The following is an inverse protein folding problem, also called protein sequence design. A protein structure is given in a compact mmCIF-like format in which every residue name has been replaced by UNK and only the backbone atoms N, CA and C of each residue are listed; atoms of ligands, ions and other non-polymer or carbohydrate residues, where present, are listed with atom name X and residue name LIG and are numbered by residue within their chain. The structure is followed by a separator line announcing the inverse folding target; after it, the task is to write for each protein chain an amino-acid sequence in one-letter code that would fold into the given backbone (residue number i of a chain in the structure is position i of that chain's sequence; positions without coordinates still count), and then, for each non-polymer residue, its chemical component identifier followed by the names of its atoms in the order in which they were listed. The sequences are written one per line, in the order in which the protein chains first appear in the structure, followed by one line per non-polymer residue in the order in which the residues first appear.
data_IF_304766673377
#
_entry.id   IF_304766673377
#
_cell.length_a   1.000
_cell.length_b   1.000
_cell.length_c   1.000
_cell.angle_alpha   90.00
_cell.angle_beta   90.00
_cell.angle_gamma   90.00
#
_symmetry.space_group_name_H-M   'P 1'
#
loop_
_entity.id
_entity.type
_entity.pdbx_description
1 polymer ?
#
# COMPACT_ATOMS: atom_id res chain seq x y z
N UNK A 1 10.57 51.11 0.13
CA UNK A 1 10.01 50.72 1.38
C UNK A 1 8.93 49.35 0.59
N UNK A 2 8.99 48.08 0.44
CA UNK A 2 8.71 47.09 0.48
C UNK A 2 7.38 46.69 1.26
N UNK A 3 5.79 47.12 0.30
CA UNK A 3 4.70 46.04 1.60
C UNK A 3 4.44 44.89 1.74
N UNK A 4 5.34 44.48 2.86
CA UNK A 4 4.72 43.44 3.58
C UNK A 4 3.38 43.55 3.75
N UNK A 5 2.80 42.24 3.07
CA UNK A 5 1.55 41.85 3.36
C UNK A 5 0.93 40.50 4.29
N UNK A 6 -0.37 40.71 5.21
CA UNK A 6 -0.43 39.65 6.11
C UNK A 6 -0.84 38.46 6.15
N UNK A 7 -1.18 37.75 5.46
CA UNK A 7 -2.22 36.20 5.64
C UNK A 7 -1.99 35.78 6.05
N UNK A 8 -3.08 34.96 6.55
CA UNK A 8 -3.95 33.92 7.43
C UNK A 8 -3.31 32.77 6.89
N UNK A 9 -2.72 31.80 7.01
CA UNK A 9 -2.25 30.40 6.44
C UNK A 9 -3.16 29.41 7.80
N UNK A 10 -3.69 28.19 6.89
CA UNK A 10 -3.87 27.25 8.05
C UNK A 10 -2.87 26.04 8.27
N UNK A 11 -2.62 26.23 9.26
CA UNK A 11 -1.73 25.10 9.93
C UNK A 11 -2.09 23.97 10.02
N UNK A 12 -3.30 23.46 9.31
CA UNK A 12 -3.98 21.86 9.05
C UNK A 12 -3.30 21.48 7.77
N UNK A 13 -3.86 22.29 6.61
CA UNK A 13 -4.24 22.05 5.07
C UNK A 13 -3.38 23.37 4.27
N UNK A 14 -2.79 24.13 4.83
CA UNK A 14 -1.91 25.39 4.42
C UNK A 14 -2.70 26.76 3.45
N UNK A 15 -3.90 26.30 3.41
CA UNK A 15 -4.82 27.34 2.93
C UNK A 15 -4.84 28.89 3.24
N UNK A 16 -4.42 29.18 2.51
CA UNK A 16 -4.15 30.72 2.71
C UNK A 16 -5.20 32.10 2.42
N UNK A 17 -5.72 33.33 3.50
CA UNK A 17 -6.75 33.69 3.53
C UNK A 17 -6.13 35.32 3.01
N UNK A 18 -6.87 36.43 3.02
CA UNK A 18 -6.01 37.77 3.25
C UNK A 18 -7.02 37.91 4.66
N UNK A 19 -8.20 37.65 5.17
CA UNK A 19 -8.46 37.66 6.95
C UNK A 19 -8.51 36.38 7.15
N UNK A 20 -8.59 36.56 8.70
CA UNK A 20 -9.34 35.55 9.67
C UNK A 20 -10.09 35.25 9.49
N UNK A 21 -10.59 33.95 9.17
CA UNK A 21 -12.49 33.35 9.05
C UNK A 21 -12.58 32.78 10.10
N UNK A 22 -11.30 32.10 11.66
CA UNK A 22 -12.20 31.31 12.20
C UNK A 22 -12.24 29.91 12.02
N UNK A 23 -13.03 29.63 10.55
CA UNK A 23 -12.90 28.56 10.56
C UNK A 23 -12.22 28.33 8.87
N UNK A 24 -11.23 27.29 8.64
CA UNK A 24 -10.41 27.26 7.43
C UNK A 24 -11.51 26.64 6.10
N UNK A 25 -11.68 27.33 5.36
CA UNK A 25 -11.96 27.37 4.43
C UNK A 25 -11.91 25.99 3.16
N UNK A 26 -10.67 25.36 3.36
CA UNK A 26 -10.18 24.39 2.71
C UNK A 26 -10.33 23.14 3.36
N UNK A 27 -9.87 22.79 4.66
CA UNK A 27 -10.17 21.73 5.79
C UNK A 27 -11.47 21.60 6.65
N UNK A 28 -11.86 22.95 6.82
CA UNK A 28 -13.25 23.24 7.48
C UNK A 28 -13.02 23.05 9.23
N UNK A 29 -11.69 23.42 9.71
CA UNK A 29 -11.27 22.98 11.06
C UNK A 29 -11.14 24.19 11.52
N UNK A 30 -11.60 24.74 12.47
CA UNK A 30 -11.72 25.38 13.82
C UNK A 30 -9.94 26.13 14.21
N UNK A 31 -10.29 27.27 14.49
CA UNK A 31 -8.68 28.46 14.70
C UNK A 31 -7.27 27.44 14.39
N UNK A 32 -7.56 27.38 13.03
CA UNK A 32 -6.60 26.51 12.80
C UNK A 32 -5.65 27.88 11.73
N UNK A 33 -6.27 28.84 11.38
CA UNK A 33 -5.62 30.27 10.71
C UNK A 33 -4.83 30.81 11.60
N UNK A 34 -3.48 30.74 11.22
CA UNK A 34 -2.56 31.50 12.08
C UNK A 34 -2.00 32.96 11.28
N UNK A 35 -1.35 34.03 11.77
CA UNK A 35 -1.49 34.96 10.48
C UNK A 35 0.00 35.14 10.66
N UNK A 36 0.66 35.18 9.31
CA UNK A 36 2.12 35.02 8.73
C UNK A 36 2.50 36.39 8.03
N UNK A 37 3.32 37.00 8.08
CA UNK A 37 3.62 38.04 7.29
C UNK A 37 4.30 38.00 6.67
N UNK A 38 3.88 37.60 4.97
CA UNK A 38 4.65 37.44 3.76
C UNK A 38 5.73 38.99 3.53
N UNK A 39 6.81 38.64 3.51
CA UNK A 39 7.65 39.80 3.02
C UNK A 39 7.36 39.45 1.55
N UNK A 40 7.50 41.07 0.70
CA UNK A 40 7.16 40.77 -0.46
C UNK A 40 8.17 40.26 -1.06
N UNK A 41 7.91 39.41 -2.62
CA UNK A 41 9.33 39.12 -2.94
C UNK A 41 10.17 39.71 -3.43
N UNK A 42 11.52 39.69 -2.87
CA UNK A 42 12.61 40.42 -2.76
C UNK A 42 13.17 40.33 -4.32
N UNK A 43 13.14 41.11 -5.05
CA UNK A 43 13.28 41.20 -6.98
C UNK A 43 14.46 40.69 -7.02
N UNK A 44 13.97 39.06 -7.65
CA UNK A 44 15.00 38.47 -7.88
C UNK A 44 16.48 38.92 -9.23
N UNK A 45 17.51 39.63 -8.46
CA UNK A 45 17.72 40.75 -9.27
C UNK A 45 18.73 39.56 -10.04
N UNK A 46 19.59 38.40 -10.33
CA UNK A 46 20.18 37.22 -10.75
C UNK A 46 19.83 35.98 -10.77
N UNK A 47 18.63 35.93 -11.29
CA UNK A 47 17.86 34.63 -11.39
C UNK A 47 18.67 34.09 -12.58
N UNK A 48 19.25 33.02 -13.12
CA UNK A 48 19.84 32.44 -14.24
C UNK A 48 18.48 32.51 -15.50
N UNK A 49 18.71 32.77 -16.55
CA UNK A 49 17.72 33.15 -17.42
C UNK A 49 16.75 31.97 -17.67
N UNK A 50 15.27 31.85 -17.23
CA UNK A 50 14.77 30.02 -17.02
C UNK A 50 15.05 29.93 -18.19
N UNK A 51 15.29 28.34 -18.61
CA UNK A 51 15.50 28.13 -20.38
C UNK A 51 14.00 27.66 -20.71
N UNK A 52 13.05 28.31 -20.88
CA UNK A 52 11.91 28.63 -21.38
C UNK A 52 11.96 27.62 -22.79
N UNK A 53 11.69 26.07 -22.50
CA UNK A 53 10.65 25.26 -23.65
C UNK A 53 10.11 25.61 -24.61
N UNK A 54 10.29 25.92 -25.72
CA UNK A 54 9.23 26.59 -26.21
C UNK A 54 7.89 25.70 -26.79
N UNK A 55 6.74 26.16 -26.45
CA UNK A 55 5.16 24.92 -26.68
C UNK A 55 5.65 24.53 -27.91
N UNK A 56 5.26 22.88 -27.73
CA UNK A 56 5.33 22.15 -28.77
C UNK A 56 4.28 21.63 -28.97
N UNK A 57 3.98 20.71 -30.12
CA UNK A 57 2.64 20.84 -30.40
C UNK A 57 3.06 18.69 -29.81
N UNK A 58 1.83 18.17 -29.17
CA UNK A 58 2.08 16.94 -28.52
C UNK A 58 1.88 15.78 -29.54
N UNK A 59 1.54 15.85 -30.70
CA UNK A 59 2.08 15.54 -31.94
C UNK A 59 3.28 14.93 -32.26
N UNK A 60 4.11 15.73 -32.29
CA UNK A 60 5.47 15.76 -32.55
C UNK A 60 6.57 15.62 -31.84
N UNK A 61 6.32 15.56 -30.43
CA UNK A 61 6.80 14.83 -28.87
C UNK A 61 6.95 13.72 -29.16
N UNK A 62 8.20 13.28 -29.15
CA UNK A 62 8.38 11.29 -29.32
C UNK A 62 8.18 10.67 -27.67
N UNK A 63 7.45 9.88 -27.57
CA UNK A 63 7.18 9.08 -26.05
C UNK A 63 8.66 8.46 -25.75
N UNK A 64 9.64 8.38 -26.32
CA UNK A 64 10.76 7.28 -26.23
C UNK A 64 11.90 8.00 -25.01
N UNK A 65 11.81 9.17 -25.01
CA UNK A 65 12.51 10.22 -24.41
C UNK A 65 12.81 9.74 -23.04
N UNK A 66 12.17 9.13 -21.99
CA UNK A 66 12.32 8.87 -20.84
C UNK A 66 12.81 7.27 -20.56
N UNK A 67 13.58 6.88 -20.18
CA UNK A 67 14.26 5.44 -20.50
C UNK A 67 14.19 5.41 -18.83
N UNK A 68 13.30 4.17 -18.58
CA UNK A 68 13.25 4.45 -17.22
C UNK A 68 14.31 3.28 -16.17
N UNK A 69 14.99 3.91 -15.09
CA UNK A 69 16.03 3.48 -14.37
C UNK A 69 15.46 1.74 -13.77
N UNK A 70 15.37 0.92 -14.14
CA UNK A 70 15.41 -0.43 -13.24
C UNK A 70 16.14 -0.64 -12.28
N UNK A 71 15.87 -0.97 -11.43
CA UNK A 71 16.40 -1.31 -10.05
C UNK A 71 16.27 -3.21 -9.69
N UNK A 72 17.14 -3.24 -8.55
CA UNK A 72 17.41 -4.55 -8.45
C UNK A 72 16.18 -5.42 -7.57
N UNK A 73 15.41 -4.37 -7.02
CA UNK A 73 14.36 -4.31 -6.17
C UNK A 73 13.20 -4.30 -6.90
N UNK A 74 12.54 -5.44 -7.48
CA UNK A 74 11.42 -5.70 -7.92
C UNK A 74 10.01 -5.05 -7.88
N UNK A 75 9.88 -5.64 -6.98
CA UNK A 75 8.76 -5.58 -6.19
C UNK A 75 8.76 -3.45 -6.44
N UNK A 76 9.84 -2.97 -5.73
CA UNK A 76 9.80 -1.54 -5.96
C UNK A 76 9.51 -1.22 -7.56
N UNK A 77 10.01 -1.72 -7.79
CA UNK A 77 9.76 -1.31 -9.85
C UNK A 77 8.50 -1.56 -10.10
N UNK A 78 7.81 -2.73 -9.49
CA UNK A 78 5.90 -2.57 -9.94
C UNK A 78 5.46 -1.22 -8.98
N UNK A 79 5.91 -1.15 -8.06
CA UNK A 79 4.93 0.33 -7.50
C UNK A 79 5.40 1.52 -8.20
N UNK A 80 6.70 1.70 -8.62
CA UNK A 80 7.27 3.21 -9.61
C UNK A 80 6.76 2.85 -10.51
N UNK A 81 6.01 2.21 -11.31
CA UNK A 81 4.96 1.50 -12.21
C UNK A 81 6.85 1.19 -13.49
N UNK A 82 7.62 0.65 -13.54
CA UNK A 82 8.61 -0.21 -14.07
C UNK A 82 9.77 0.01 -13.83
N UNK A 83 10.07 0.95 -13.01
CA UNK A 83 11.18 1.88 -12.33
C UNK A 83 11.40 2.86 -12.13
N UNK A 84 12.50 3.91 -11.81
CA UNK A 84 12.69 5.26 -11.29
C UNK A 84 12.43 5.78 -13.08
N UNK A 85 11.93 7.26 -12.43
CA UNK A 85 11.68 8.41 -14.34
C UNK A 85 12.96 9.23 -13.63
N UNK A 86 13.62 9.92 -14.52
CA UNK A 86 14.49 10.53 -14.12
C UNK A 86 13.85 12.29 -14.31
N UNK A 87 14.06 12.80 -13.57
CA UNK A 87 13.59 14.69 -13.64
C UNK A 87 12.73 14.55 -12.50
N UNK A 88 12.22 13.30 -12.09
CA UNK A 88 11.01 13.31 -11.31
C UNK A 88 11.04 13.59 -9.48
N UNK A 89 10.00 13.73 -8.70
CA UNK A 89 10.01 14.12 -7.22
C UNK A 89 9.20 13.07 -6.77
N UNK A 90 9.51 11.94 -5.96
CA UNK A 90 9.18 10.52 -5.69
C UNK A 90 8.90 10.77 -3.85
N UNK A 91 7.83 10.46 -3.53
CA UNK A 91 7.65 10.79 -1.81
C UNK A 91 7.70 9.67 -1.13
N UNK A 92 7.94 8.99 -0.28
CA UNK A 92 7.82 7.83 0.78
C UNK A 92 7.58 7.98 2.20
N UNK A 93 5.81 8.46 2.03
CA UNK A 93 5.33 8.30 3.65
C UNK A 93 5.72 6.98 4.62
N UNK A 94 5.48 7.25 5.45
CA UNK A 94 4.82 5.99 6.54
C UNK A 94 5.37 6.07 8.00
N UNK A 95 4.97 5.46 8.68
CA UNK A 95 4.79 5.93 10.14
C UNK A 95 6.69 5.50 10.93
N UNK A 96 6.78 6.00 11.52
CA UNK A 96 8.21 5.87 12.53
C UNK A 96 8.82 4.72 12.52
N UNK A 97 10.13 3.78 12.10
CA UNK A 97 10.36 2.53 12.26
C UNK A 97 9.82 1.34 11.20
N UNK A 98 9.00 1.72 10.37
CA UNK A 98 8.14 0.99 9.79
C UNK A 98 9.59 0.70 8.78
N UNK A 99 10.83 1.28 8.14
CA UNK A 99 11.76 0.72 7.22
C UNK A 99 12.03 1.47 6.36
N UNK A 100 11.70 2.99 5.99
CA UNK A 100 11.77 3.54 5.36
C UNK A 100 13.14 3.85 4.86
N UNK A 101 14.05 4.11 5.66
CA UNK A 101 15.30 4.44 5.43
C UNK A 101 15.99 3.55 5.09
N UNK A 102 15.71 2.46 5.40
CA UNK A 102 16.83 0.88 5.03
C UNK A 102 15.96 0.89 3.78
N UNK A 103 14.56 0.77 3.41
CA UNK A 103 14.19 0.91 2.04
C UNK A 103 15.26 1.53 0.90
N UNK A 104 14.94 3.18 1.56
CA UNK A 104 15.94 4.15 0.67
C UNK A 104 17.54 3.77 0.06
N UNK A 105 18.18 3.97 1.38
CA UNK A 105 18.98 3.15 1.21
C UNK A 105 19.71 1.78 0.31
N UNK A 106 18.59 0.98 0.07
CA UNK A 106 18.96 -0.08 -0.25
C UNK A 106 18.36 0.21 -1.66
N UNK A 107 17.48 1.22 -2.12
CA UNK A 107 17.35 1.56 -3.58
C UNK A 107 18.55 2.49 -4.29
N UNK A 108 19.00 3.52 -2.91
CA UNK A 108 20.19 4.01 -3.31
C UNK A 108 21.61 3.13 -3.53
N UNK A 109 21.64 2.21 -2.79
CA UNK A 109 22.72 0.90 -3.33
C UNK A 109 22.35 0.77 -4.66
N UNK A 110 21.53 0.32 -5.11
CA UNK A 110 20.79 -0.26 -6.26
C UNK A 110 21.05 0.41 -7.55
N UNK A 111 20.94 1.85 -7.35
CA UNK A 111 21.10 2.92 -8.41
C UNK A 111 22.76 3.03 -8.39
N UNK A 112 23.59 2.87 -7.13
CA UNK A 112 24.89 3.20 -7.31
C UNK A 112 25.58 2.09 -7.90
N UNK A 113 25.35 0.69 -7.56
CA UNK A 113 26.27 -0.55 -8.32
C UNK A 113 25.82 -0.54 -9.79
N UNK A 114 24.17 -0.32 -10.15
CA UNK A 114 24.11 0.31 -12.11
C UNK A 114 25.01 1.46 -12.69
N UNK A 115 26.15 1.90 -11.87
CA UNK A 115 26.79 2.65 -12.23
C UNK A 115 26.78 3.75 -11.78
N UNK A 116 25.25 3.97 -11.45
CA UNK A 116 24.74 5.72 -10.93
C UNK A 116 25.62 6.41 -9.85
N UNK A 117 25.45 7.89 -10.15
CA UNK A 117 26.16 8.63 -8.53
C UNK A 117 24.92 8.86 -8.01
N UNK A 118 24.89 8.69 -6.58
CA UNK A 118 23.98 8.86 -5.66
C UNK A 118 24.13 9.37 -4.36
N UNK A 119 23.49 10.27 -4.42
CA UNK A 119 23.43 11.80 -2.67
C UNK A 119 22.26 10.92 -1.73
N UNK A 120 22.77 10.67 -0.79
CA UNK A 120 22.16 10.24 0.32
C UNK A 120 21.95 11.57 1.25
N UNK A 121 21.21 12.73 1.61
CA UNK A 121 21.32 13.59 2.62
C UNK A 121 20.00 13.35 3.48
N UNK A 122 21.08 13.22 5.08
CA UNK A 122 19.78 13.04 6.50
C UNK A 122 20.28 14.10 7.14
N UNK A 123 19.34 14.42 7.84
CA UNK A 123 19.43 15.42 9.03
C UNK A 123 19.28 14.67 10.13
N UNK A 124 18.62 13.59 10.44
CA UNK A 124 18.31 12.83 11.50
C UNK A 124 19.20 11.84 11.95
N UNK A 125 20.16 11.47 11.14
CA UNK A 125 21.41 9.86 11.10
C UNK A 125 22.34 10.95 11.41
N UNK A 126 23.81 10.65 11.77
CA UNK A 126 24.58 11.05 11.24
C UNK A 126 25.44 9.92 10.38
N UNK A 127 26.62 10.35 9.68
CA UNK A 127 27.01 9.05 8.82
C UNK A 127 27.87 7.75 9.25
N UNK A 128 28.22 8.11 10.12
CA UNK A 128 28.59 6.47 11.30
C UNK A 128 27.43 5.91 11.27
N UNK A 129 26.55 6.04 11.48
CA UNK A 129 25.15 5.50 11.90
C UNK A 129 24.50 4.37 10.60
N UNK A 130 24.51 5.17 9.80
CA UNK A 130 24.54 4.62 8.13
C UNK A 130 25.08 3.92 7.72
N UNK A 131 26.49 4.59 7.89
CA UNK A 131 27.49 3.40 7.41
C UNK A 131 27.20 2.10 7.83
N UNK A 132 27.17 1.99 9.46
CA UNK A 132 26.81 0.96 10.16
C UNK A 132 25.81 0.22 9.43
N UNK A 133 24.33 1.13 9.82
CA UNK A 133 23.26 0.04 8.60
C UNK A 133 23.73 -0.45 7.40
N UNK A 134 24.37 0.55 6.48
CA UNK A 134 24.91 0.08 4.92
C UNK A 134 25.57 -1.07 5.33
N UNK A 135 26.30 -1.44 6.43
CA UNK A 135 27.59 -2.38 6.28
C UNK A 135 26.69 -4.01 6.84
N UNK A 136 25.75 -4.14 7.68
CA UNK A 136 24.51 -4.68 7.93
C UNK A 136 23.75 -5.14 6.64
N UNK A 137 23.40 -4.22 6.06
CA UNK A 137 22.43 -4.25 4.20
C UNK A 137 23.75 -4.85 3.66
N UNK A 138 24.89 -4.96 3.59
CA UNK A 138 25.61 -5.84 2.32
C UNK A 138 26.24 -4.68 1.43
N UNK A 139 25.64 -3.63 1.62
CA UNK A 139 26.38 -2.27 0.80
C UNK A 139 27.74 -1.82 0.71
N UNK A 140 28.67 -2.00 0.05
CA UNK A 140 29.69 -1.77 -0.65
C UNK A 140 29.96 -0.12 -0.65
N UNK A 141 28.69 0.98 -0.26
CA UNK A 141 28.72 2.17 -0.55
C UNK A 141 29.61 2.82 -1.89
N UNK A 142 30.39 1.98 -2.88
CA UNK A 142 30.44 2.87 -4.07
C UNK A 142 29.39 3.74 -5.02
N UNK A 143 30.10 4.76 -4.96
CA UNK A 143 28.79 5.81 -6.13
C UNK A 143 28.02 6.38 -4.86
N UNK A 144 27.62 5.87 -3.68
CA UNK A 144 26.95 6.48 -2.54
C UNK A 144 27.55 7.67 -1.81
N UNK A 145 27.39 8.80 -1.81
CA UNK A 145 27.68 9.74 -1.43
C UNK A 145 26.74 10.01 -0.37
N UNK A 146 26.96 10.35 1.35
CA UNK A 146 26.62 10.90 2.46
C UNK A 146 26.66 12.06 2.74
N UNK A 147 25.45 12.73 2.78
CA UNK A 147 25.61 14.26 3.54
C UNK A 147 25.01 14.32 4.57
N UNK A 148 25.59 14.85 5.03
CA UNK A 148 24.58 15.21 6.76
C UNK A 148 24.93 16.56 6.92
N UNK A 149 23.86 17.32 6.20
CA UNK A 149 23.26 18.37 6.12
C UNK A 149 21.28 18.66 6.24
N UNK A 150 21.35 19.97 6.80
CA UNK A 150 19.82 20.28 6.74
C UNK A 150 19.40 21.57 6.29
N UNK A 151 20.44 22.29 6.02
CA UNK A 151 20.20 23.34 4.88
C UNK A 151 19.86 23.42 3.58
N UNK A 152 18.86 23.67 2.86
CA UNK A 152 18.11 22.86 1.56
C UNK A 152 19.10 24.07 0.64
N UNK A 153 19.38 25.27 0.71
CA UNK A 153 20.50 25.58 0.37
C UNK A 153 21.84 25.25 -0.34
N UNK A 154 22.72 24.65 1.50
CA UNK A 154 23.90 23.95 1.19
C UNK A 154 23.49 22.83 0.29
N UNK A 155 22.87 22.15 0.71
CA UNK A 155 22.49 20.77 -0.14
C UNK A 155 22.25 20.75 -1.65
N UNK A 156 21.30 21.89 -2.31
CA UNK A 156 20.86 22.20 -3.53
C UNK A 156 22.47 22.34 -4.31
N UNK A 157 23.39 23.74 -3.62
CA UNK A 157 24.73 24.21 -3.82
C UNK A 157 25.49 22.39 -4.30
N UNK A 158 25.99 21.66 -3.47
CA UNK A 158 26.89 20.24 -3.61
C UNK A 158 26.26 19.94 -4.32
N UNK A 159 24.60 19.32 -4.74
CA UNK A 159 24.24 18.44 -5.15
C UNK A 159 24.49 19.16 -6.83
N UNK A 160 24.59 20.02 -7.46
CA UNK A 160 24.56 21.43 -8.66
C UNK A 160 26.13 21.16 -9.16
N UNK A 161 27.39 20.84 -7.80
CA UNK A 161 28.68 20.37 -8.20
C UNK A 161 28.89 18.72 -8.44
N UNK A 162 28.23 18.21 -7.88
CA UNK A 162 28.67 16.39 -7.57
C UNK A 162 27.59 15.98 -9.09
N UNK A 163 26.25 15.77 -9.49
CA UNK A 163 25.74 16.39 -10.50
C UNK A 163 25.04 14.57 -10.38
N UNK A 164 24.61 14.10 -9.11
CA UNK A 164 23.97 12.90 -8.96
C UNK A 164 22.97 12.46 -10.20
N UNK A 165 22.75 11.04 -10.09
CA UNK A 165 21.37 10.37 -11.08
C UNK A 165 20.38 10.42 -10.22
N UNK A 166 20.47 10.25 -8.76
CA UNK A 166 19.69 9.85 -7.61
C UNK A 166 19.96 10.62 -6.80
N UNK A 167 18.93 11.38 -5.76
CA UNK A 167 19.35 12.19 -4.49
C UNK A 167 18.38 11.35 -3.33
N UNK A 168 18.39 11.07 -2.41
CA UNK A 168 17.81 11.08 -1.40
C UNK A 168 17.47 11.78 -0.19
N UNK A 169 16.26 12.37 -0.03
CA UNK A 169 16.10 13.09 1.25
C UNK A 169 15.83 12.17 2.48
N UNK A 170 16.34 12.44 3.20
CA UNK A 170 15.71 11.37 5.02
C UNK A 170 16.21 12.26 5.87
N UNK A 171 15.07 12.58 6.47
CA UNK A 171 13.62 12.95 6.01
C UNK A 171 13.41 14.70 5.38
N UNK A 172 12.60 15.20 5.02
CA UNK A 172 12.21 16.10 4.62
C UNK A 172 11.55 16.94 6.04
N UNK A 173 11.16 16.68 6.84
CA UNK A 173 10.85 17.37 8.25
C UNK A 173 12.26 18.07 8.87
N UNK A 174 13.46 17.26 8.72
CA UNK A 174 14.70 18.03 8.90
C UNK A 174 15.33 19.24 8.45
N UNK A 175 14.66 19.21 6.94
CA UNK A 175 15.82 19.94 6.00
C UNK A 175 14.50 21.48 6.30
N UNK A 176 15.30 22.47 6.57
CA UNK A 176 15.20 23.80 6.75
C UNK A 176 15.80 24.96 5.38
N UNK A 177 14.66 25.88 5.29
CA UNK A 177 14.89 27.28 3.95
C UNK A 177 15.84 28.21 5.65
N UNK A 178 16.86 29.05 5.24
CA UNK A 178 17.06 29.83 6.18
C UNK A 178 16.13 31.56 5.98
N UNK A 179 15.73 31.30 5.06
CA UNK A 179 14.69 32.70 4.58
C UNK A 179 13.88 32.51 4.85
N UNK A 180 13.12 31.16 5.12
CA UNK A 180 11.49 31.42 5.60
C UNK A 180 11.70 31.36 7.27
N UNK A 181 11.16 32.51 8.25
CA UNK A 181 10.88 32.23 9.59
C UNK A 181 10.07 31.67 10.25
N UNK A 182 10.48 30.21 9.89
CA UNK A 182 9.28 29.27 10.45
C UNK A 182 10.42 27.88 10.64
N UNK A 183 9.96 27.58 12.04
CA UNK A 183 10.56 26.23 12.45
C UNK A 183 10.95 25.01 11.41
N UNK A 184 11.98 24.50 11.38
CA UNK A 184 12.50 23.29 10.50
C UNK A 184 10.79 22.15 10.90
N UNK A 185 10.95 21.63 9.85
CA UNK A 185 9.54 20.57 10.24
C UNK A 185 8.12 20.92 9.82
N UNK A 186 8.16 22.72 10.02
CA UNK A 186 7.00 23.37 9.93
C UNK A 186 6.17 22.98 8.66
N UNK A 187 4.95 22.95 8.53
CA UNK A 187 4.32 22.46 7.18
C UNK A 187 4.78 23.56 5.73
N UNK A 188 4.89 24.85 6.24
CA UNK A 188 5.50 25.87 5.05
C UNK A 188 6.70 25.99 4.31
N UNK A 189 7.65 25.53 5.56
CA UNK A 189 9.07 24.95 5.41
C UNK A 189 9.30 23.43 4.66
N UNK A 190 8.39 22.32 4.95
CA UNK A 190 8.47 21.56 3.43
C UNK A 190 8.02 21.16 2.56
N UNK A 191 7.08 21.90 2.49
CA UNK A 191 6.53 22.29 1.12
C UNK A 191 7.25 22.98 0.22
N UNK A 192 7.88 24.15 0.68
CA UNK A 192 8.82 24.90 -0.05
C UNK A 192 10.08 24.28 -0.61
N UNK A 193 10.69 23.48 0.79
CA UNK A 193 11.38 22.36 0.22
C UNK A 193 11.18 21.81 -0.92
N UNK A 194 9.93 21.20 -0.86
CA UNK A 194 9.76 20.05 -1.77
C UNK A 194 9.43 21.05 -3.29
N UNK A 195 9.03 22.04 -3.13
CA UNK A 195 8.71 22.70 -4.95
C UNK A 195 10.31 22.95 -5.21
N UNK A 196 11.26 23.43 -4.04
CA UNK A 196 12.59 23.62 -4.90
C UNK A 196 13.18 22.77 -5.45
N UNK A 197 12.84 21.50 -4.68
CA UNK A 197 13.84 19.82 -4.42
C UNK A 197 12.90 19.48 -6.02
N UNK A 198 11.62 19.51 -6.57
CA UNK A 198 10.88 19.38 -7.73
C UNK A 198 11.52 20.44 -8.93
N UNK A 199 11.88 21.89 -8.57
CA UNK A 199 12.43 22.63 -9.77
C UNK A 199 14.06 22.01 -10.46
N UNK A 200 14.77 21.41 -8.85
CA UNK A 200 16.00 21.25 -9.13
C UNK A 200 16.50 19.88 -9.89
N UNK A 201 15.16 18.99 -9.52
CA UNK A 201 14.92 17.49 -10.24
C UNK A 201 14.66 17.90 -11.75
N UNK A 202 14.09 18.35 -12.20
CA UNK A 202 13.50 18.83 -13.40
C UNK A 202 14.37 19.73 -14.30
N UNK A 203 15.34 20.87 -13.86
CA UNK A 203 16.46 21.16 -14.47
C UNK A 203 17.86 20.38 -14.49
N UNK A 204 18.06 19.21 -13.55
CA UNK A 204 19.17 18.78 -13.55
C UNK A 204 18.96 17.41 -14.31
N UNK A 205 17.35 17.12 -14.09
CA UNK A 205 17.63 15.55 -14.73
C UNK A 205 17.77 14.59 -13.66
N UNK A 206 18.16 14.71 -12.09
CA UNK A 206 18.25 14.23 -11.59
C UNK A 206 16.90 13.32 -10.77
N UNK A 207 16.96 12.04 -10.31
CA UNK A 207 15.28 11.59 -9.46
C UNK A 207 15.47 12.07 -7.74
N UNK A 208 14.34 12.51 -7.26
CA UNK A 208 14.88 12.70 -5.81
C UNK A 208 13.53 11.90 -5.65
N UNK A 209 14.05 11.08 -4.45
CA UNK A 209 13.00 10.56 -3.30
C UNK A 209 13.07 11.64 -2.01
N UNK A 210 12.27 11.74 -1.18
CA UNK A 210 11.85 12.36 -0.01
C UNK A 210 11.40 11.20 0.80
N UNK A 211 11.62 11.08 2.38
CA UNK A 211 11.15 10.42 3.04
C UNK A 211 10.31 11.38 3.98
N UNK A 212 9.58 10.91 4.26
CA UNK A 212 8.21 11.58 5.44
C UNK A 212 7.54 10.87 6.04
N UNK A 213 7.51 11.37 7.89
CA UNK A 213 7.05 10.67 8.73
C UNK A 213 5.36 10.75 8.45
N UNK A 214 5.00 9.57 8.83
CA UNK A 214 3.40 9.50 9.22
C UNK A 214 2.50 9.78 10.72
N UNK A 215 1.88 10.43 11.20
CA UNK A 215 1.23 10.39 12.48
C UNK A 215 0.26 9.52 12.62
N UNK A 216 0.06 8.65 13.99
CA UNK A 216 -1.42 7.73 14.12
C UNK A 216 -2.31 7.92 13.52
N UNK A 217 -2.97 8.92 12.93
CA UNK A 217 -4.25 9.67 12.78
C UNK A 217 -4.12 9.62 11.64
N UNK A 218 -3.33 8.97 10.50
CA UNK A 218 -3.21 9.25 9.21
C UNK A 218 -3.59 10.70 8.60
N UNK A 219 -3.87 12.02 9.64
CA UNK A 219 -3.56 13.16 9.66
C UNK A 219 -2.14 13.20 9.90
N UNK A 220 -1.67 13.09 8.50
CA UNK A 220 -0.13 13.48 8.72
C UNK A 220 0.25 14.93 8.74
N UNK A 221 1.46 15.42 9.65
CA UNK A 221 1.51 16.91 9.43
C UNK A 221 2.06 16.95 8.37
N UNK A 222 1.26 17.76 7.63
CA UNK A 222 2.26 17.65 5.99
C UNK A 222 2.12 17.52 4.74
N UNK A 223 2.26 16.25 4.64
CA UNK A 223 1.69 15.33 3.34
C UNK A 223 0.51 15.81 2.34
N UNK A 224 -0.42 15.54 2.71
CA UNK A 224 -1.91 16.02 2.04
C UNK A 224 -1.34 16.84 0.66
N UNK A 225 -0.39 17.83 1.35
CA UNK A 225 0.03 19.48 0.97
C UNK A 225 1.51 18.75 -0.12
N UNK A 226 2.27 17.71 0.16
CA UNK A 226 3.29 17.35 -0.73
C UNK A 226 2.75 16.35 -1.58
N UNK A 227 1.82 15.38 -1.44
CA UNK A 227 0.77 14.72 -2.47
C UNK A 227 0.56 15.28 -3.77
N UNK A 228 0.06 16.45 -3.89
CA UNK A 228 0.08 17.53 -4.96
C UNK A 228 0.79 17.58 -5.50
N UNK A 229 2.14 18.07 -4.99
CA UNK A 229 3.55 18.45 -5.35
C UNK A 229 4.60 17.96 -6.05
N UNK A 230 4.37 16.13 -5.29
CA UNK A 230 5.24 15.33 -6.11
C UNK A 230 4.69 14.41 -7.07
N UNK A 231 5.43 13.90 -7.71
CA UNK A 231 4.90 13.18 -9.70
C UNK A 231 4.78 11.51 -8.64
N UNK A 232 5.33 11.14 -8.13
CA UNK A 232 5.06 9.96 -7.33
C UNK A 232 4.64 9.71 -5.82
N UNK A 233 4.03 9.04 -5.31
CA UNK A 233 3.42 9.26 -3.63
C UNK A 233 3.10 7.97 -3.45
N UNK A 234 3.90 7.12 -2.41
CA UNK A 234 4.06 5.92 -1.85
C UNK A 234 3.56 5.92 -0.75
N UNK A 235 2.91 5.04 0.46
CA UNK A 235 2.62 4.43 1.46
C UNK A 235 3.60 3.69 1.76
N UNK A 236 4.11 3.40 2.85
CA UNK A 236 4.68 2.11 3.22
C UNK A 236 4.29 2.16 4.74
N UNK A 237 3.50 0.20 4.58
CA UNK A 237 2.85 0.48 5.61
C UNK A 237 2.89 -0.95 6.14
N UNK A 238 2.55 -1.36 7.65
CA UNK A 238 2.86 -2.56 8.32
C UNK A 238 2.21 -2.33 9.22
N UNK A 239 1.08 -3.69 9.88
CA UNK A 239 0.70 -4.03 11.04
C UNK A 239 1.80 -4.47 12.40
N UNK A 240 2.17 -4.32 13.41
CA UNK A 240 2.78 -4.28 14.66
C UNK A 240 2.84 -5.59 14.19
N UNK A 241 1.69 -6.75 14.43
CA UNK A 241 1.93 -8.19 14.10
C UNK A 241 2.49 -8.56 13.64
N UNK A 242 2.21 -7.90 11.96
CA UNK A 242 2.69 -8.84 10.95
C UNK A 242 4.20 -9.19 10.55
N UNK A 243 4.45 -9.98 9.76
CA UNK A 243 6.18 -9.77 9.48
C UNK A 243 6.05 -9.08 8.21
N UNK A 244 5.09 -8.94 7.37
CA UNK A 244 5.00 -8.21 6.34
C UNK A 244 5.11 -6.32 6.01
N UNK A 245 5.20 -5.82 5.68
CA UNK A 245 5.55 -4.20 5.19
C UNK A 245 5.04 -4.44 3.40
N UNK A 246 3.83 -3.39 3.61
CA UNK A 246 3.14 -3.06 2.41
C UNK A 246 3.43 -1.73 1.59
N UNK A 247 3.82 -1.82 0.51
CA UNK A 247 4.00 -0.42 -0.32
C UNK A 247 3.13 -0.06 -1.26
N UNK A 248 2.20 0.82 -1.05
CA UNK A 248 1.43 1.46 -2.12
C UNK A 248 1.79 2.39 -2.78
N UNK A 249 1.16 2.53 -4.35
CA UNK A 249 1.04 4.15 -4.67
C UNK A 249 -0.09 4.50 -4.48
N UNK A 250 -0.12 6.01 -3.92
CA UNK A 250 -1.44 6.56 -4.03
C UNK A 250 -1.63 7.17 -5.26
N UNK A 251 -0.49 8.00 -5.58
CA UNK A 251 0.29 8.94 -7.12
C UNK A 251 0.29 8.43 -7.63
N UNK A 252 0.83 8.16 -8.70
CA UNK A 252 1.66 8.05 -9.83
C UNK A 252 1.56 8.31 -11.23
N UNK A 253 2.22 9.42 -11.29
CA UNK A 253 1.93 10.34 -12.83
C UNK A 253 2.72 9.40 -13.92
N UNK A 254 3.43 8.24 -13.78
CA UNK A 254 3.92 7.23 -14.84
C UNK A 254 3.65 6.05 -14.54
N UNK A 255 2.64 5.57 -13.80
CA UNK A 255 2.29 4.31 -13.69
C UNK A 255 0.53 4.14 -13.01
N UNK A 256 0.66 2.73 -12.66
CA UNK A 256 -0.62 2.37 -12.06
C UNK A 256 -0.70 2.80 -10.71
N UNK A 257 -1.43 3.61 -9.95
CA UNK A 257 -1.74 3.62 -8.36
C UNK A 257 -2.31 2.37 -7.40
N UNK A 258 -2.53 1.34 -8.16
CA UNK A 258 -3.36 0.17 -7.90
C UNK A 258 -1.95 -1.22 -7.62
N UNK A 259 -0.69 -0.49 -7.92
CA UNK A 259 0.19 -1.33 -7.82
C UNK A 259 0.58 -1.40 -5.98
N UNK A 260 0.92 -2.37 -5.43
CA UNK A 260 1.51 -2.99 -4.53
C UNK A 260 3.30 -3.61 -4.37
N UNK A 261 3.63 -3.15 -3.03
CA UNK A 261 5.02 -4.27 -3.30
C UNK A 261 4.92 -4.63 -1.76
N UNK A 262 5.48 -5.95 -1.65
CA UNK A 262 5.41 -6.39 -0.37
C UNK A 262 6.75 -7.25 -0.01
N UNK A 263 6.98 -6.69 1.45
CA UNK A 263 8.67 -6.83 1.43
C UNK A 263 8.26 -7.66 3.18
N UNK A 264 9.43 -8.28 3.63
CA UNK A 264 9.32 -8.49 4.74
C UNK A 264 10.83 -8.12 5.55
N UNK A 265 11.04 -7.61 6.99
CA UNK A 265 11.77 -7.19 7.65
C UNK A 265 12.79 -8.17 8.14
N UNK A 266 13.86 -8.49 7.75
CA UNK A 266 14.78 -9.94 8.15
C UNK A 266 16.04 -8.72 8.63
N UNK A 267 17.59 -9.67 9.14
CA UNK A 267 18.30 -9.49 9.57
C UNK A 267 18.93 -8.63 8.64
N UNK A 268 18.74 -9.11 7.08
CA UNK A 268 19.89 -8.61 6.14
C UNK A 268 19.46 -6.78 5.35
N UNK A 269 17.98 -6.70 5.85
CA UNK A 269 16.99 -5.34 4.93
C UNK A 269 15.59 -6.06 5.08
N UNK A 270 15.14 -5.05 4.25
CA UNK A 270 14.03 -5.51 3.71
C UNK A 270 14.20 -6.36 2.58
N UNK A 271 13.88 -7.73 1.95
CA UNK A 271 13.48 -8.46 1.31
C UNK A 271 12.59 -8.88 0.75
N UNK A 272 12.65 -8.77 -0.61
CA UNK A 272 11.16 -8.63 -1.28
C UNK A 272 10.17 -10.34 -1.36
N UNK A 273 8.95 -9.80 -1.30
CA UNK A 273 8.21 -10.65 -1.20
C UNK A 273 7.57 -11.37 -2.24
N UNK A 274 8.30 -12.13 -3.56
CA UNK A 274 7.62 -12.50 -4.81
C UNK A 274 6.53 -12.92 -4.96
N UNK A 275 6.23 -14.35 -4.56
CA UNK A 275 4.98 -14.89 -4.29
C UNK A 275 4.28 -14.80 -2.52
N UNK A 276 3.78 -13.75 -2.03
CA UNK A 276 3.05 -13.50 -0.53
C UNK A 276 2.10 -14.49 -0.59
N UNK A 277 1.21 -15.03 -1.37
CA UNK A 277 -0.11 -16.43 -1.21
C UNK A 277 0.52 -17.39 -1.19
N UNK A 278 1.93 -18.10 -1.78
CA UNK A 278 2.53 -19.64 -1.32
C UNK A 278 2.83 -19.36 0.22
N UNK A 279 3.52 -17.94 0.96
CA UNK A 279 3.85 -18.48 1.89
C UNK A 279 2.72 -18.23 3.00
N UNK A 280 1.83 -17.85 2.70
CA UNK A 280 0.59 -17.67 3.76
C UNK A 280 -0.59 -19.41 3.39
N UNK A 281 -0.50 -19.90 2.49
CA UNK A 281 -1.18 -21.06 2.54
C UNK A 281 0.41 -22.34 2.93
N UNK A 282 1.62 -21.51 2.71
CA UNK A 282 2.81 -22.92 3.65
C UNK A 282 2.26 -23.65 4.62
N UNK A 283 1.72 -23.35 5.98
CA UNK A 283 1.77 -24.02 6.97
C UNK A 283 0.07 -24.41 7.10
N UNK A 284 -0.15 -24.81 5.62
CA UNK A 284 -1.97 -25.58 5.76
C UNK A 284 -1.26 -26.75 5.51
N UNK A 285 -1.72 -27.60 6.27
CA UNK A 285 -2.06 -28.94 6.66
C UNK A 285 -3.06 -29.61 6.02
N UNK A 286 -2.60 -30.41 5.34
CA UNK A 286 -4.29 -31.12 4.46
C UNK A 286 -5.32 -31.91 5.28
N UNK A 287 -6.70 -31.49 4.71
CA UNK A 287 -7.60 -32.21 5.14
C UNK A 287 -7.52 -31.60 6.71
N UNK A 288 -7.43 -30.04 7.41
CA UNK A 288 -8.05 -29.22 8.21
C UNK A 288 -9.10 -28.85 8.05
N UNK A 289 -9.97 -29.30 9.54
CA UNK A 289 -11.44 -28.79 9.63
C UNK A 289 -11.43 -27.38 10.01
N UNK A 290 -12.45 -26.40 9.36
CA UNK A 290 -12.81 -25.11 9.76
C UNK A 290 -11.73 -24.25 8.95
N UNK A 291 -11.64 -25.08 7.80
CA UNK A 291 -10.09 -24.12 7.05
C UNK A 291 -10.54 -23.93 5.80
N UNK A 292 -10.66 -22.44 5.17
CA UNK A 292 -11.37 -22.37 3.64
C UNK A 292 -10.03 -20.97 3.02
N UNK A 293 -10.22 -21.55 1.84
CA UNK A 293 -8.95 -20.37 0.95
C UNK A 293 -10.29 -19.05 0.51
N UNK A 294 -9.25 -17.86 0.77
CA UNK A 294 -9.98 -17.01 -0.51
C UNK A 294 -9.03 -16.33 -1.02
N UNK A 295 -9.33 -14.92 -1.91
CA UNK A 295 -8.64 -14.61 -3.03
C UNK A 295 -9.00 -13.06 -2.74
N UNK A 296 -8.62 -12.52 -2.31
CA UNK A 296 -8.09 -11.15 -1.92
C UNK A 296 -7.64 -9.91 -2.59
N UNK A 297 -8.11 -8.88 -2.40
CA UNK A 297 -7.52 -7.80 -3.64
C UNK A 297 -6.96 -6.61 -2.86
N UNK A 298 -5.28 -6.68 -2.60
CA UNK A 298 -4.31 -5.88 -2.35
C UNK A 298 -4.06 -5.18 -3.03
N UNK A 299 -4.87 -3.80 -3.71
CA UNK A 299 -4.52 -2.92 -4.79
C UNK A 299 -5.51 -3.64 -6.20
N UNK A 300 -4.70 -4.03 -7.03
CA UNK A 300 -4.42 -4.77 -8.06
C UNK A 300 -4.09 -6.04 -7.76
N UNK A 301 -3.06 -6.39 -6.73
CA UNK A 301 -2.64 -7.98 -6.27
C UNK A 301 -3.53 -8.60 -5.77
N UNK A 302 -4.12 -9.91 -6.58
CA UNK A 302 -4.56 -10.62 -5.92
C UNK A 302 -3.72 -11.48 -4.67
N UNK A 303 -4.14 -11.80 -3.67
CA UNK A 303 -3.44 -12.22 -2.21
C UNK A 303 -4.12 -13.16 -1.73
N UNK A 304 -3.79 -14.54 -2.35
CA UNK A 304 -4.61 -15.44 -1.33
C UNK A 304 -4.65 -15.86 0.00
N UNK A 305 -5.56 -15.86 0.49
CA UNK A 305 -5.47 -16.07 1.97
C UNK A 305 -6.10 -16.91 2.60
N UNK A 306 -6.02 -17.79 3.72
CA UNK A 306 -6.37 -18.93 4.27
C UNK A 306 -7.52 -17.97 5.47
N UNK A 307 -8.56 -18.78 5.63
CA UNK A 307 -10.25 -17.65 6.87
C UNK A 307 -9.86 -19.56 7.55
N UNK A 308 -9.36 -19.52 9.01
CA UNK A 308 -10.09 -20.15 9.67
C UNK A 308 -10.88 -20.30 10.58
N UNK A 309 -11.69 -20.68 11.33
CA UNK A 309 -12.69 -21.14 12.01
C UNK A 309 -13.25 -21.98 13.18
N UNK A 310 -13.01 -21.81 14.28
CA UNK A 310 -13.55 -22.42 15.07
C UNK A 310 -14.67 -22.56 15.65
N UNK A 311 -16.15 -23.41 15.85
CA UNK A 311 -17.01 -23.51 16.49
C UNK A 311 -17.08 -23.99 17.61
N UNK A 312 -17.49 -23.91 18.72
CA UNK A 312 -17.44 -24.76 20.20
C UNK A 312 -18.72 -24.59 20.50
N UNK A 313 -19.28 -25.23 21.30
CA UNK A 313 -20.53 -25.18 22.22
C UNK A 313 -20.48 -24.58 23.74
N UNK A 314 -21.11 -23.03 23.35
CA UNK A 314 -20.95 -22.82 24.64
C UNK A 314 -21.54 -23.57 26.32
N UNK A 315 -20.38 -23.36 26.93
CA UNK A 315 -20.66 -24.17 28.16
C UNK A 315 -21.75 -23.30 29.39
N UNK A 316 -21.25 -21.59 29.17
CA UNK A 316 -21.68 -20.98 30.25
C UNK A 316 -22.29 -19.37 29.54
N UNK A 317 -22.81 -18.51 29.69
CA UNK A 317 -23.43 -17.28 29.47
C UNK A 317 -23.81 -16.89 28.26
N UNK A 318 -23.33 -15.97 27.80
CA UNK A 318 -22.97 -15.42 26.28
C UNK A 318 -22.70 -15.98 24.93
N UNK A 319 -22.72 -16.31 23.99
CA UNK A 319 -21.48 -17.05 23.21
C UNK A 319 -20.34 -15.71 22.84
N UNK A 320 -19.10 -16.21 22.73
CA UNK A 320 -18.07 -15.39 22.50
C UNK A 320 -18.03 -15.88 20.64
N UNK A 321 -17.60 -14.41 20.44
CA UNK A 321 -17.58 -14.12 18.67
C UNK A 321 -16.59 -13.10 18.99
N UNK A 322 -15.27 -13.69 18.26
CA UNK A 322 -14.24 -13.12 18.13
C UNK A 322 -13.94 -13.13 16.44
N UNK A 323 -12.88 -12.34 15.84
CA UNK A 323 -12.72 -12.16 14.52
C UNK A 323 -10.94 -11.30 14.35
N UNK A 324 -10.20 -11.80 13.90
CA UNK A 324 -8.70 -11.41 14.28
C UNK A 324 -8.37 -11.73 12.83
N UNK A 325 -8.22 -10.33 11.80
CA UNK A 325 -7.56 -10.20 10.46
C UNK A 325 -9.45 -9.91 9.91
N UNK A 326 -10.42 -9.95 9.99
CA UNK A 326 -11.44 -10.21 9.27
C UNK A 326 -12.40 -9.20 9.66
N UNK A 327 -13.42 -8.56 9.65
CA UNK A 327 -14.55 -7.38 10.18
C UNK A 327 -15.33 -7.91 10.98
N UNK A 328 -15.78 -7.61 12.21
CA UNK A 328 -16.42 -8.69 13.10
C UNK A 328 -18.01 -8.48 13.18
N UNK A 329 -18.20 -7.09 12.13
CA UNK A 329 -20.11 -7.04 12.22
C UNK A 329 -20.35 -8.26 10.83
N UNK A 330 -19.02 -8.47 9.82
CA UNK A 330 -19.50 -9.39 8.43
C UNK A 330 -19.69 -10.74 9.38
N UNK A 331 -18.27 -10.93 9.96
CA UNK A 331 -18.10 -11.79 10.85
C UNK A 331 -19.99 -12.69 11.68
N UNK A 332 -20.70 -11.50 12.19
CA UNK A 332 -22.05 -11.60 13.19
C UNK A 332 -23.03 -11.91 11.39
N UNK A 333 -23.25 -11.20 10.56
CA UNK A 333 -24.27 -11.00 9.78
C UNK A 333 -23.85 -12.42 8.93
N UNK A 334 -22.87 -13.18 8.84
CA UNK A 334 -22.60 -14.25 8.22
C UNK A 334 -23.30 -15.83 8.96
N UNK A 335 -22.85 -15.36 10.51
CA UNK A 335 -23.38 -16.29 11.16
C UNK A 335 -24.59 -16.53 11.24
N UNK A 336 -25.47 -15.16 11.39
CA UNK A 336 -26.63 -14.71 11.42
C UNK A 336 -27.75 -15.61 10.02
N UNK A 337 -27.07 -15.59 8.64
CA UNK A 337 -27.24 -16.25 7.35
C UNK A 337 -27.27 -17.33 7.72
N UNK A 338 -26.05 -18.14 8.03
CA UNK A 338 -26.18 -19.25 8.45
C UNK A 338 -26.95 -19.67 8.96
N UNK A 339 -26.86 -19.75 9.80
CA UNK A 339 -27.93 -19.52 11.34
C UNK A 339 -29.76 -20.04 10.63
N UNK A 340 -30.39 -18.51 9.49
CA UNK A 340 -31.46 -18.48 9.17
C UNK A 340 -31.72 -19.24 8.26
N UNK A 341 -30.86 -19.41 7.08
CA UNK A 341 -30.70 -19.89 5.55
C UNK A 341 -30.65 -21.23 5.89
N UNK A 342 -29.97 -21.89 6.77
CA UNK A 342 -29.25 -23.39 7.03
C UNK A 342 -30.04 -24.13 8.16
N UNK A 343 -30.19 -23.23 8.53
CA UNK A 343 -30.74 -24.09 10.17
C UNK A 343 -29.87 -24.29 10.93
N UNK A 344 -28.08 -24.11 10.95
CA UNK A 344 -27.18 -24.35 11.89
C UNK A 344 -27.92 -23.59 13.04
N UNK A 345 -27.58 -24.34 14.07
CA UNK A 345 -27.69 -23.91 15.27
C UNK A 345 -26.13 -23.01 16.08
N UNK A 346 -26.19 -22.12 15.40
CA UNK A 346 -24.86 -21.13 15.86
C UNK A 346 -25.27 -20.19 16.85
N UNK A 347 -26.39 -19.90 17.24
CA UNK A 347 -27.00 -19.33 18.63
C UNK A 347 -26.40 -19.59 19.84
N UNK A 348 -25.91 -21.32 20.27
CA UNK A 348 -25.45 -21.55 21.00
C UNK A 348 -23.97 -21.96 21.35
N UNK A 349 -22.83 -21.49 19.67
CA UNK A 349 -21.66 -21.58 19.64
C UNK A 349 -20.95 -20.28 19.85
N UNK A 350 -19.35 -20.51 20.19
CA UNK A 350 -19.29 -19.72 20.05
C UNK A 350 -18.42 -19.78 18.83
N UNK A 351 -18.25 -18.98 18.34
CA UNK A 351 -17.27 -18.33 16.93
C UNK A 351 -16.35 -17.51 16.96
N UNK A 352 -14.77 -18.20 16.87
CA UNK A 352 -13.81 -17.53 16.53
C UNK A 352 -13.81 -17.58 14.92
N UNK A 353 -12.82 -16.60 14.48
CA UNK A 353 -12.31 -16.06 13.02
C UNK A 353 -11.32 -15.88 13.00
N UNK A 354 -10.44 -16.10 12.38
CA UNK A 354 -8.80 -15.67 12.03
C UNK A 354 -8.75 -15.92 10.47
N UNK A 355 -7.92 -14.64 9.92
CA UNK A 355 -7.54 -14.48 8.53
C UNK A 355 -5.57 -14.57 9.11
N UNK A 356 -4.97 -15.66 8.13
CA UNK A 356 -3.94 -15.76 8.17
C UNK A 356 -2.64 -15.37 7.58
N UNK A 357 -1.62 -14.66 8.02
CA UNK A 357 -1.04 -14.27 7.11
C UNK A 357 -0.55 -12.66 7.71
N UNK A 358 -1.54 -12.38 8.45
CA UNK A 358 -1.54 -10.99 9.04
C UNK A 358 -1.92 -10.36 8.18
N UNK A 359 -2.84 -10.31 7.17
CA UNK A 359 -3.87 -9.30 6.52
C UNK A 359 -4.89 -9.65 6.77
N UNK A 360 -5.69 -8.50 6.68
CA UNK A 360 -6.92 -8.18 6.55
C UNK A 360 -7.86 -8.41 5.67
N UNK A 361 -8.92 -8.88 6.05
CA UNK A 361 -10.23 -9.14 4.59
C UNK A 361 -11.08 -8.48 5.27
N UNK A 362 -10.79 -7.14 4.51
CA UNK A 362 -11.71 -5.73 4.48
C UNK A 362 -12.56 -5.65 2.80
N UNK A 363 -12.94 -7.25 2.28
CA UNK A 363 -13.46 -6.75 1.15
C UNK A 363 -14.92 -8.22 1.46
N UNK A 364 -16.18 -7.47 0.36
CA UNK A 364 -17.34 -8.84 0.29
C UNK A 364 -16.35 -10.16 -1.01
N UNK A 365 -15.30 -10.09 -1.06
CA UNK A 365 -14.98 -11.60 -1.65
C UNK A 365 -14.89 -11.96 -0.75
N UNK A 366 -14.80 -12.49 0.82
CA UNK A 366 -14.00 -13.06 1.39
C UNK A 366 -15.01 -13.20 2.23
N UNK A 367 -16.47 -13.13 2.10
CA UNK A 367 -17.50 -13.83 3.19
C UNK A 367 -17.94 -15.42 2.32
N UNK A 368 -17.78 -15.49 1.75
CA UNK A 368 -18.18 -17.49 1.09
C UNK A 368 -16.96 -18.13 1.87
N UNK A 369 -15.91 -18.20 1.85
CA UNK A 369 -14.91 -18.33 2.49
C UNK A 369 -14.84 -18.13 3.95
N UNK A 370 -15.30 -17.23 4.66
CA UNK A 370 -15.50 -17.12 6.32
C UNK A 370 -16.78 -18.36 6.37
N UNK A 371 -17.99 -17.70 5.86
CA UNK A 371 -19.20 -18.91 5.96
C UNK A 371 -18.79 -20.56 5.52
N UNK A 372 -17.72 -20.76 4.93
CA UNK A 372 -17.14 -22.11 4.56
C UNK A 372 -16.70 -22.56 5.70
N UNK A 373 -15.69 -21.74 6.18
CA UNK A 373 -14.89 -22.09 7.24
C UNK A 373 -15.42 -22.04 8.68
N UNK A 374 -16.57 -21.55 8.93
CA UNK A 374 -17.93 -22.01 10.19
C UNK A 374 -18.51 -22.89 10.10
N UNK A 375 -18.74 -23.02 8.95
CA UNK A 375 -19.30 -24.15 8.15
C UNK A 375 -19.22 -25.63 8.31
N UNK A 376 -17.45 -25.61 8.21
CA UNK A 376 -16.61 -26.59 8.30
C UNK A 376 -16.65 -27.03 9.58
N UNK A 377 -16.20 -26.08 10.39
CA UNK A 377 -15.98 -26.32 12.02
C UNK A 377 -17.12 -26.70 12.55
N UNK A 378 -18.39 -26.18 12.41
CA UNK A 378 -19.69 -26.82 12.94
C UNK A 378 -19.87 -27.82 12.22
N UNK A 379 -19.97 -28.16 11.42
CA UNK A 379 -20.06 -29.50 11.14
C UNK A 379 -18.56 -30.97 10.86
N UNK A 380 -18.06 -30.59 11.55
CA UNK A 380 -16.91 -31.09 11.69
C UNK A 380 -16.39 -31.90 10.41
N UNK A 381 -16.63 -30.93 9.29
CA UNK A 381 -16.05 -31.15 7.82
C UNK A 381 -15.31 -30.36 7.25
N UNK A 382 -14.14 -31.23 6.68
CA UNK A 382 -13.44 -30.09 5.80
C UNK A 382 -13.63 -30.17 4.80
N UNK A 383 -13.15 -28.54 4.39
CA UNK A 383 -12.99 -28.07 3.14
C UNK A 383 -12.45 -28.98 2.22
N UNK A 384 -12.89 -29.13 0.55
CA UNK A 384 -11.93 -29.94 -0.32
C UNK A 384 -10.23 -29.04 -0.33
N UNK A 385 -9.21 -29.31 0.01
CA UNK A 385 -8.41 -28.82 -0.21
C UNK A 385 -8.00 -27.54 -1.43
N UNK A 386 -8.08 -28.22 -2.62
CA UNK A 386 -7.61 -27.70 -3.95
C UNK A 386 -9.16 -26.75 -4.54
N UNK A 387 -10.09 -26.77 -3.19
CA UNK A 387 -10.94 -25.08 -3.90
C UNK A 387 -11.20 -24.25 -3.02
N UNK A 388 -11.00 -22.84 -3.41
CA UNK A 388 -11.00 -21.63 -3.41
C UNK A 388 -12.37 -20.84 -3.55
N UNK A 389 -12.64 -20.12 -2.37
CA UNK A 389 -14.31 -19.73 -2.47
C UNK A 389 -14.50 -18.10 -2.57
N UNK A 390 -15.31 -17.79 -3.51
CA UNK A 390 -15.09 -16.05 -3.67
C UNK A 390 -16.51 -15.91 -3.62
N UNK A 391 -17.39 -14.89 -3.12
CA UNK A 391 -18.08 -14.21 -3.21
C UNK A 391 -18.79 -13.76 -2.48
N UNK A 392 -19.81 -12.65 -2.38
CA UNK A 392 -19.92 -11.51 -1.65
C UNK A 392 -21.53 -12.98 -0.98
N UNK A 393 -22.06 -12.42 0.19
CA UNK A 393 -23.00 -13.21 0.58
C UNK A 393 -23.98 -12.24 1.17
N UNK A 394 -25.39 -12.03 0.01
CA UNK A 394 -26.49 -11.51 0.88
C UNK A 394 -27.27 -11.55 1.67
N UNK A 395 -27.84 -10.84 2.27
CA UNK A 395 -28.62 -11.41 4.19
C UNK A 395 -29.89 -12.77 3.45
N UNK A 396 -30.38 -12.80 2.05
CA UNK A 396 -31.39 -13.75 1.80
C UNK A 396 -30.58 -14.88 1.59
N UNK A 397 -28.98 -15.09 1.57
CA UNK A 397 -28.25 -16.62 1.97
C UNK A 397 -27.87 -16.80 -0.14
N UNK A 398 -28.39 -15.53 -1.03
CA UNK A 398 -28.07 -15.51 -2.35
C UNK A 398 -26.40 -15.06 -1.95
N UNK A 399 -25.76 -15.65 -3.69
CA UNK A 399 -24.30 -15.12 -3.69
C UNK A 399 -24.19 -14.22 -4.71
N UNK A 400 -23.48 -13.20 -4.44
CA UNK A 400 -23.47 -12.02 -5.31
C UNK A 400 -22.13 -11.72 -5.81
N UNK A 401 -22.40 -11.80 -7.28
CA UNK A 401 -21.01 -10.99 -7.86
C UNK A 401 -19.99 -9.82 -7.51
N UNK A 402 -18.79 -10.33 -7.28
CA UNK A 402 -17.13 -9.43 -6.85
C UNK A 402 -16.76 -8.91 -8.39
N UNK A 403 -15.83 -7.75 -7.86
CA UNK A 403 -15.10 -7.46 -9.06
C UNK A 403 -14.10 -8.14 -8.88
N UNK A 404 -13.58 -7.76 -10.51
CA UNK A 404 -11.99 -8.64 -10.84
C UNK A 404 -12.00 -9.90 -10.53
N UNK A 405 -12.68 -10.89 -11.28
CA UNK A 405 -12.98 -12.10 -10.71
C UNK A 405 -11.70 -12.91 -11.98
N UNK A 406 -11.79 -12.68 -13.27
CA UNK A 406 -10.48 -13.30 -13.61
C UNK A 406 -8.80 -12.91 -13.14
N UNK A 407 -9.15 -11.92 -12.56
CA UNK A 407 -7.61 -11.73 -11.74
C UNK A 407 -7.33 -12.86 -10.66
N UNK A 408 -8.47 -12.94 -9.82
CA UNK A 408 -8.24 -14.18 -8.37
C UNK A 408 -8.30 -15.28 -8.78
N UNK A 409 -9.13 -15.67 -10.01
CA UNK A 409 -8.58 -17.37 -10.43
C UNK A 409 -7.38 -17.34 -11.31
N UNK A 410 -6.87 -16.72 -12.02
CA UNK A 410 -5.29 -16.14 -12.72
C UNK A 410 -4.69 -16.71 -11.45
N UNK A 411 -4.83 -16.11 -10.11
CA UNK A 411 -3.69 -15.90 -9.32
C UNK A 411 -3.81 -17.22 -8.56
N UNK A 412 -5.21 -17.81 -8.58
CA UNK A 412 -5.73 -19.11 -7.73
C UNK A 412 -5.29 -20.44 -8.60
N UNK A 413 -5.17 -20.45 -9.96
CA UNK A 413 -4.65 -21.53 -10.97
C UNK A 413 -3.30 -21.32 -10.64
N UNK A 414 -2.49 -19.88 -11.03
CA UNK A 414 -0.95 -19.77 -10.59
C UNK A 414 -0.34 -20.73 -9.59
N UNK A 415 -1.07 -20.82 -8.53
CA UNK A 415 -0.91 -21.39 -6.93
C UNK A 415 -1.60 -22.58 -7.33
N UNK A 416 -1.70 -23.48 -8.07
CA UNK A 416 -2.17 -24.60 -8.30
C UNK A 416 -3.65 -25.11 -7.41
N UNK A 417 -4.67 -24.20 -7.29
CA UNK A 417 -5.91 -24.67 -7.20
C UNK A 417 -6.75 -25.08 -8.54
N UNK A 418 -7.37 -26.21 -7.86
CA UNK A 418 -8.15 -26.93 -9.55
C UNK A 418 -9.55 -26.61 -9.42
N UNK A 419 -10.13 -25.99 -8.26
CA UNK A 419 -11.48 -25.79 -8.41
C UNK A 419 -11.79 -24.35 -7.64
N UNK A 420 -12.44 -23.62 -8.14
CA UNK A 420 -13.17 -22.32 -7.47
C UNK A 420 -14.99 -22.37 -7.50
N UNK A 421 -15.25 -22.11 -6.50
CA UNK A 421 -16.68 -21.63 -5.67
C UNK A 421 -16.85 -20.16 -6.13
N UNK A 422 -17.57 -19.67 -6.91
CA UNK A 422 -18.07 -18.53 -7.48
C UNK A 422 -19.50 -17.97 -7.80
N UNK A 423 -19.92 -17.34 -7.68
CA UNK A 423 -21.46 -16.60 -8.10
C UNK A 423 -21.87 -16.65 -9.24
N UNK A 424 -22.99 -17.58 -9.03
CA UNK A 424 -23.87 -17.75 -10.18
C UNK A 424 -24.41 -16.51 -10.89
N UNK A 425 -23.46 -15.71 -11.87
CA UNK A 425 -23.68 -14.34 -13.10
C UNK A 425 -22.91 -14.12 -13.85
N UNK A 426 -23.62 -13.67 -14.52
CA UNK A 426 -23.11 -13.14 -15.93
C UNK A 426 -22.19 -13.17 -16.20
N UNK A 427 -21.07 -12.35 -15.75
CA UNK A 427 -19.23 -12.44 -15.76
C UNK A 427 -18.40 -13.96 -15.46
N UNK A 428 -19.11 -15.29 -14.99
CA UNK A 428 -18.92 -16.22 -14.82
C UNK A 428 -18.67 -17.52 -16.26
N UNK A 429 -19.34 -16.86 -17.04
CA UNK A 429 -19.48 -18.21 -18.28
C UNK A 429 -18.71 -17.61 -19.51
N UNK A 430 -18.26 -16.10 -19.43
CA UNK A 430 -17.06 -16.09 -20.31
C UNK A 430 -15.85 -16.25 -19.76
N UNK A 431 -15.44 -16.23 -18.65
CA UNK A 431 -13.51 -16.38 -17.93
C UNK A 431 -13.51 -17.72 -18.30
N UNK A 432 -12.54 -18.19 -18.93
CA UNK A 432 -11.79 -19.13 -19.36
C UNK A 432 -10.38 -19.67 -18.98
N UNK A 433 -9.85 -20.29 -17.60
CA UNK A 433 -8.61 -20.05 -16.80
C UNK A 433 -8.39 -21.40 -17.11
N UNK A 434 -6.71 -21.39 -17.81
CA UNK A 434 -6.57 -23.17 -18.00
C UNK A 434 -6.06 -24.00 -16.32
N UNK A 435 -6.41 -25.02 -16.26
CA UNK A 435 -6.16 -25.38 -14.48
C UNK A 435 -6.79 -25.17 -13.59
N UNK A 436 -8.23 -24.61 -13.60
CA UNK A 436 -8.65 -24.17 -12.34
C UNK A 436 -10.50 -24.54 -13.32
N UNK A 437 -10.65 -25.33 -12.47
CA UNK A 437 -12.58 -25.69 -12.56
C UNK A 437 -13.67 -24.87 -12.23
N UNK A 438 -14.10 -23.56 -12.69
CA UNK A 438 -14.70 -22.84 -12.32
C UNK A 438 -16.22 -23.67 -12.38
N UNK A 439 -16.95 -23.20 -11.11
CA UNK A 439 -17.98 -24.02 -10.04
C UNK A 439 -19.15 -22.53 -9.69
N UNK A 440 -20.16 -22.41 -10.39
CA UNK A 440 -21.14 -21.52 -10.27
C UNK A 440 -21.72 -21.67 -9.33
N UNK A 441 -22.16 -21.02 -8.33
CA UNK A 441 -23.35 -21.44 -7.26
C UNK A 441 -24.26 -20.08 -7.06
N UNK A 442 -25.17 -20.42 -6.88
CA UNK A 442 -26.38 -18.93 -6.64
C UNK A 442 -26.58 -18.53 -4.94
N UNK A 443 -26.15 -19.79 -4.59
CA UNK A 443 -26.57 -19.80 -3.03
C UNK A 443 -25.35 -20.02 -2.22
N UNK A 444 -25.40 -19.53 -0.60
CA UNK A 444 -24.23 -20.45 0.21
C UNK A 444 -24.51 -21.82 0.84
N UNK A 445 -26.47 -22.29 0.39
CA UNK A 445 -26.46 -23.74 0.86
C UNK A 445 -25.89 -24.53 -0.74
N UNK A 446 -25.50 -24.06 -1.40
CA UNK A 446 -25.26 -24.79 -2.57
C UNK A 446 -23.98 -25.10 -2.83
N UNK A 447 -22.98 -23.90 -2.11
CA UNK A 447 -21.96 -24.01 -1.89
C UNK A 447 -20.94 -24.41 -0.88
N UNK A 448 -21.85 -24.83 0.30
CA UNK A 448 -21.54 -25.20 1.05
C UNK A 448 -21.57 -26.95 0.74
N UNK A 449 -22.58 -27.28 0.26
CA UNK A 449 -22.77 -28.85 0.22
C UNK A 449 -21.92 -29.16 -1.42
N UNK A 450 -21.37 -28.40 -2.20
CA UNK A 450 -19.88 -28.54 -2.78
C UNK A 450 -18.71 -28.65 -2.70
N UNK A 451 -18.60 -27.39 -1.23
CA UNK A 451 -17.12 -27.94 -0.93
C UNK A 451 -16.48 -28.70 0.34
N UNK A 452 -17.53 -29.00 1.16
CA UNK A 452 -17.36 -29.94 1.91
C UNK A 452 -17.30 -31.67 1.75
N UNK A 453 -15.99 -31.92 1.86
CA UNK A 453 -15.47 -33.22 1.39
C UNK A 453 -16.17 -34.81 1.62
N UNK A 454 -17.27 -34.78 2.58
CA UNK A 454 -18.55 -35.93 2.76
C UNK A 454 -19.51 -35.45 2.80
N UNK A 455 -20.05 -35.16 1.23
CA UNK A 455 -21.10 -34.95 0.71
C UNK A 455 -20.98 -35.76 -0.77
N UNK A 456 -21.70 -36.70 -0.06
CA UNK A 456 -22.03 -37.42 -1.54
C UNK A 456 -22.50 -36.73 -1.76
N UNK A 457 -22.38 -36.68 -3.42
CA UNK A 457 -23.04 -35.91 -4.60
C UNK A 457 -23.77 -37.23 -5.25
N UNK A 458 -25.26 -37.10 -4.86
CA UNK A 458 -26.43 -37.96 -5.28
C UNK A 458 -26.17 -37.76 -6.70
N UNK A 459 -26.00 -38.38 -7.22
CA UNK A 459 -25.88 -38.19 -8.79
C UNK A 459 -25.70 -39.80 -9.81
N UNK A 460 -25.23 -40.34 -8.53
CA UNK A 460 -24.56 -41.74 -9.33
C UNK A 460 -25.62 -42.84 -8.41
N UNK A 461 -26.67 -43.22 -9.08
CA UNK A 461 -27.54 -43.96 -9.08
C UNK A 461 -29.01 -44.52 -9.70
N UNK A 462 -28.69 -43.84 -10.91
CA UNK A 462 -29.82 -44.51 -11.71
C UNK A 462 -29.20 -44.70 -13.07
N UNK A 463 -28.48 -46.12 -12.79
CA UNK A 463 -28.20 -46.83 -14.67
C UNK A 463 -27.35 -47.92 -13.81
N UNK A 464 -27.75 -49.00 -12.92
CA UNK A 464 -28.00 -50.14 -13.69
C UNK A 464 -28.86 -51.18 -12.41
#
# INVERSE_FOLDING_TARGET
MDKSRNVYICSNCGHESLKWLGRCPGCQEWNTLEETTIAAPLGRKNAPARVISPAAELSSLNASDTTRRSLSISEFNRVLGGGIVPGSLMLLGGEPGIGKSTLLLQVAASVAQSGGKVVYVSGEENPAQIKMRAQRLGISGEGLFLMAETDLNAILAQLSVLCPSLVVIDSIQTVFLPELEAAPGAINQVRESALRLMQWAKNSGASVFIAAHVTKEGNIAGPRILEHIVDVVMYFEGESQSAYRLIRSVKNRFGSTNEVGIFEMKSEGLVEVANPSQIFLSNRQANTVGSAVTAVLEGSRPLLVEVQALTNTTSFGQPRRTANGVDFNRTIMIAAVLSKRLSMRLGTQDIIVNATGGIRLDEPAADLAIALAIASSYRDIGVCPETIALGEIGLSGELRTIPHLERRLSEASRLGFTRALVPAGANCQNININGIQIIAVSTVKEAIKLALTGVKTETEDVFE
#
